data_IF_508971968854
#
_entry.id   IF_508971968854
#
_cell.length_a   1.000
_cell.length_b   1.000
_cell.length_c   1.000
_cell.angle_alpha   90.00
_cell.angle_beta   90.00
_cell.angle_gamma   90.00
#
_symmetry.space_group_name_H-M   'P 1'
#
loop_
_entity.id
_entity.type
_entity.pdbx_description
1 polymer ?
#
# COMPACT_ATOMS: atom_id res chain seq x y z
N UNK A 1 17.34 3.65 2.78
CA UNK A 1 15.85 3.15 3.37
C UNK A 1 15.63 4.06 4.06
N UNK A 2 14.52 5.06 4.08
CA UNK A 2 13.97 5.76 4.61
C UNK A 2 14.26 5.57 6.02
N UNK A 3 13.65 4.31 6.49
CA UNK A 3 13.88 4.65 7.83
C UNK A 3 15.18 5.10 8.71
N UNK A 4 16.27 4.58 8.02
CA UNK A 4 17.59 4.62 7.82
C UNK A 4 17.90 5.93 7.88
N UNK A 5 17.09 6.98 7.31
CA UNK A 5 17.11 8.68 7.02
C UNK A 5 16.26 9.08 8.08
N UNK A 6 15.75 8.49 9.11
CA UNK A 6 15.20 8.82 9.93
C UNK A 6 13.37 9.44 10.51
N UNK A 7 13.13 8.25 8.89
CA UNK A 7 11.29 8.26 8.54
C UNK A 7 10.59 6.82 9.49
N UNK A 8 9.59 7.69 9.85
CA UNK A 8 9.08 6.76 11.30
C UNK A 8 8.05 5.63 10.25
N UNK A 9 8.11 4.60 10.99
CA UNK A 9 6.77 3.68 10.59
C UNK A 9 5.91 4.25 11.16
N UNK A 10 4.65 4.39 10.47
CA UNK A 10 3.41 4.60 11.34
C UNK A 10 1.81 3.85 11.00
N UNK A 11 2.30 3.02 9.53
CA UNK A 11 1.22 2.21 9.55
C UNK A 11 1.77 1.52 7.84
N UNK A 12 0.71 0.36 7.56
CA UNK A 12 0.63 -0.01 6.48
C UNK A 12 -0.91 0.10 5.50
N UNK A 13 -0.42 -0.15 4.06
CA UNK A 13 -1.96 0.15 3.10
C UNK A 13 -1.73 -1.20 2.80
N UNK A 14 -3.08 -1.64 1.96
CA UNK A 14 -3.23 -3.29 1.53
C UNK A 14 -3.92 -2.86 0.25
N UNK A 15 -3.21 -2.26 -0.75
CA UNK A 15 -3.59 -2.38 -1.99
C UNK A 15 -4.22 -4.01 -2.93
N UNK A 16 -4.33 -3.27 -4.06
CA UNK A 16 -4.79 -4.60 -5.24
C UNK A 16 -6.12 -5.21 -4.57
N UNK A 17 -6.83 -4.83 -3.98
CA UNK A 17 -7.98 -5.48 -2.63
C UNK A 17 -9.08 -5.56 -3.85
N UNK A 18 -9.18 -5.12 -5.00
CA UNK A 18 -10.10 -5.50 -6.42
C UNK A 18 -9.60 -6.57 -6.88
N UNK A 19 -10.68 -7.81 -7.47
CA UNK A 19 -9.94 -8.80 -7.88
C UNK A 19 -9.94 -8.57 -10.01
N UNK A 20 -10.62 -7.67 -10.23
CA UNK A 20 -10.85 -7.15 -11.69
C UNK A 20 -8.97 -6.29 -11.48
N UNK A 21 -8.76 -6.05 -10.13
CA UNK A 21 -7.30 -4.77 -10.19
C UNK A 21 -6.39 -6.34 -10.16
N UNK A 22 -6.39 -7.65 -9.55
CA UNK A 22 -6.05 -8.47 -9.61
C UNK A 22 -5.33 -9.09 -10.56
N UNK A 23 -6.77 -9.34 -11.36
CA UNK A 23 -6.64 -9.99 -12.79
C UNK A 23 -5.75 -9.32 -13.74
N UNK A 24 -5.76 -7.22 -13.75
CA UNK A 24 -5.29 -6.94 -14.81
C UNK A 24 -3.99 -6.59 -14.51
N UNK A 25 -3.37 -6.87 -12.99
CA UNK A 25 -2.02 -7.05 -12.61
C UNK A 25 -1.32 -8.42 -12.58
N UNK A 26 -2.16 -9.47 -12.94
CA UNK A 26 -1.57 -10.48 -12.76
C UNK A 26 -1.30 -11.52 -11.40
N UNK A 27 -2.09 -11.11 -10.82
CA UNK A 27 -1.29 -11.18 -9.00
C UNK A 27 -2.97 -12.14 -8.93
N UNK A 28 -2.89 -13.05 -7.41
CA UNK A 28 -3.73 -13.56 -7.12
C UNK A 28 -4.60 -13.23 -6.00
N UNK A 29 -3.20 -11.96 -5.16
CA UNK A 29 -3.52 -11.48 -3.79
C UNK A 29 -2.93 -10.54 -3.61
N UNK A 30 -3.88 -9.88 -2.60
CA UNK A 30 -4.05 -8.06 -2.32
C UNK A 30 -2.14 -7.86 -1.93
N UNK A 31 -1.81 -6.49 -2.15
CA UNK A 31 -0.57 -6.45 -2.73
C UNK A 31 -0.06 -5.30 -0.67
N UNK A 32 0.57 -5.08 -0.14
CA UNK A 32 0.98 -3.85 1.27
C UNK A 32 1.90 -3.51 1.11
N UNK A 33 1.92 -2.31 1.47
CA UNK A 33 3.28 -0.82 1.46
C UNK A 33 3.05 -0.09 2.85
N UNK A 34 3.93 0.57 3.40
CA UNK A 34 4.47 0.78 4.66
C UNK A 34 3.98 2.42 4.37
N UNK A 35 3.28 3.01 5.45
CA UNK A 35 3.19 4.15 5.84
C UNK A 35 4.04 4.81 6.47
N UNK A 36 4.47 5.60 6.03
CA UNK A 36 6.06 6.56 6.98
C UNK A 36 4.72 8.20 7.30
N UNK A 37 5.56 8.21 8.30
CA UNK A 37 5.24 9.84 8.79
C UNK A 37 4.50 11.32 8.15
N UNK A 38 5.64 11.12 6.81
CA UNK A 38 5.92 12.06 6.06
C UNK A 38 4.75 12.06 4.89
N UNK A 39 3.69 10.88 4.84
CA UNK A 39 2.61 11.10 4.24
C UNK A 39 1.48 11.15 4.11
N UNK A 40 1.28 11.37 5.77
CA UNK A 40 0.47 11.83 6.90
C UNK A 40 -0.38 13.48 6.30
N UNK A 41 -1.51 14.19 5.73
CA UNK A 41 -1.48 15.68 5.68
C UNK A 41 -2.77 15.59 6.50
N UNK A 42 -3.23 16.78 6.78
CA UNK A 42 -4.13 16.88 8.14
C UNK A 42 -5.89 17.41 6.99
N UNK A 43 -6.42 16.42 7.22
CA UNK A 43 -7.73 16.65 6.99
C UNK A 43 -8.46 18.22 6.43
N UNK A 44 -8.59 18.75 5.02
CA UNK A 44 -8.65 20.05 4.99
C UNK A 44 -7.10 20.63 4.24
N UNK A 45 -6.35 20.19 4.24
CA UNK A 45 -4.60 20.67 3.81
C UNK A 45 -4.68 20.77 2.24
N UNK A 46 -3.91 21.79 2.34
CA UNK A 46 -3.24 21.98 0.54
C UNK A 46 -2.32 20.86 0.74
N UNK A 47 -2.25 20.46 -0.50
CA UNK A 47 -1.63 19.31 -1.23
C UNK A 47 -0.29 19.71 -1.93
N UNK A 48 1.17 19.67 -1.72
CA UNK A 48 1.84 19.83 -2.71
C UNK A 48 2.28 19.33 -3.88
N UNK A 49 1.53 20.00 -5.11
CA UNK A 49 1.06 18.82 -6.15
C UNK A 49 2.93 18.53 -6.77
N UNK A 50 3.57 19.63 -6.71
CA UNK A 50 4.94 19.23 -7.01
C UNK A 50 5.60 18.53 -6.69
N UNK A 51 5.49 17.48 -5.22
CA UNK A 51 6.05 16.49 -4.45
C UNK A 51 5.59 15.64 -5.32
N UNK A 52 4.74 15.12 -6.50
CA UNK A 52 4.38 13.91 -6.69
C UNK A 52 4.47 14.14 -8.47
N UNK A 53 4.30 12.81 -8.93
CA UNK A 53 4.30 12.53 -10.30
C UNK A 53 3.38 12.54 -11.36
N UNK A 54 2.51 11.36 -10.39
CA UNK A 54 0.89 11.49 -11.33
C UNK A 54 0.07 10.98 -9.82
N UNK A 55 -0.15 11.79 -9.28
CA UNK A 55 -0.91 11.58 -7.93
C UNK A 55 -2.38 10.82 -8.42
N UNK A 56 -2.97 9.83 -7.90
CA UNK A 56 -4.27 9.60 -7.50
C UNK A 56 -4.86 9.64 -6.01
N UNK A 57 -6.45 9.78 -5.70
CA UNK A 57 -6.71 9.80 -4.47
C UNK A 57 -7.53 8.20 -4.85
N UNK A 58 -8.22 7.26 -3.50
CA UNK A 58 -8.80 6.59 -3.50
C UNK A 58 -9.00 6.59 -2.32
N UNK A 59 -10.37 6.03 -2.35
CA UNK A 59 -11.23 6.43 -1.08
C UNK A 59 -11.63 4.66 0.20
N UNK A 60 -10.54 5.50 1.37
CA UNK A 60 -10.46 4.20 1.76
C UNK A 60 -11.32 4.22 3.35
N UNK A 61 -11.07 2.84 4.27
CA UNK A 61 -11.32 2.89 5.66
C UNK A 61 -10.08 2.52 6.21
N UNK A 62 -9.65 3.68 7.21
CA UNK A 62 -8.72 3.42 7.95
C UNK A 62 -9.00 2.55 9.69
N UNK A 63 -7.98 1.29 9.60
CA UNK A 63 -8.14 0.81 11.10
C UNK A 63 -6.79 1.06 12.24
N UNK A 64 -7.30 1.91 13.09
CA UNK A 64 -6.55 2.69 13.71
C UNK A 64 -6.30 1.40 15.20
N UNK A 65 -5.12 0.91 15.56
CA UNK A 65 -5.02 -0.13 16.56
C UNK A 65 -5.08 0.33 17.92
N UNK A 66 -5.38 -0.47 18.81
CA UNK A 66 -4.84 -0.13 20.43
C UNK A 66 -4.30 -1.09 20.82
N UNK A 67 -4.40 -2.56 19.97
CA UNK A 67 -3.67 -4.04 20.35
C UNK A 67 -2.74 -4.37 19.20
N UNK A 68 -1.59 -5.17 18.89
CA UNK A 68 -1.17 -5.22 18.38
C UNK A 68 -1.81 -6.56 17.68
N UNK A 69 -1.59 -6.78 16.33
CA UNK A 69 -1.79 -8.18 15.37
C UNK A 69 -0.81 -8.82 15.03
N UNK A 70 -0.92 -10.08 15.19
CA UNK A 70 0.66 -10.85 14.86
C UNK A 70 0.49 -12.08 13.96
N UNK A 71 0.66 -12.55 12.96
CA UNK A 71 0.30 -13.63 12.35
C UNK A 71 1.47 -15.04 13.07
N UNK A 72 1.16 -16.12 12.47
CA UNK A 72 0.44 -16.56 11.64
C UNK A 72 -1.46 -16.88 12.25
N UNK A 73 -1.87 -17.26 11.08
CA UNK A 73 -3.69 -17.55 11.66
C UNK A 73 -3.91 -15.87 12.37
N UNK A 74 -4.20 -14.90 12.20
CA UNK A 74 -4.65 -13.89 12.42
C UNK A 74 -5.98 -13.48 11.73
N UNK A 75 -7.29 -13.41 12.64
CA UNK A 75 -8.65 -13.74 12.00
C UNK A 75 -9.27 -12.41 11.82
N UNK A 76 -10.43 -12.56 10.93
CA UNK A 76 -11.54 -11.02 11.24
C UNK A 76 -11.54 -10.54 12.65
N UNK A 77 -11.83 -11.95 13.55
CA UNK A 77 -12.16 -11.68 14.79
C UNK A 77 -11.22 -10.79 15.74
N UNK A 78 -9.80 -11.18 15.26
CA UNK A 78 -8.61 -10.45 15.63
C UNK A 78 -8.53 -8.95 15.54
N UNK A 79 -9.01 -9.14 14.40
CA UNK A 79 -9.10 -7.14 13.70
C UNK A 79 -9.71 -6.54 14.57
N UNK A 80 -11.44 -7.40 14.81
CA UNK A 80 -12.31 -6.20 15.76
C UNK A 80 -11.70 -6.03 17.09
N UNK A 81 -11.27 -7.02 17.63
CA UNK A 81 -11.03 -6.78 19.12
C UNK A 81 -9.43 -6.05 18.55
N UNK A 82 -9.11 -6.17 18.38
CA UNK A 82 -7.88 -5.13 18.27
C UNK A 82 -8.22 -3.53 17.85
N UNK A 83 -8.95 -3.49 17.36
CA UNK A 83 -9.18 -2.28 16.50
C UNK A 83 -9.56 -1.38 17.67
N UNK A 84 -9.78 -0.05 17.61
CA UNK A 84 -9.81 0.76 19.09
C UNK A 84 -10.68 1.80 17.80
N UNK A 85 -10.54 2.08 16.70
CA UNK A 85 -11.72 3.09 15.78
C UNK A 85 -11.27 2.88 14.58
N UNK A 86 -12.20 3.16 13.58
CA UNK A 86 -12.29 2.74 12.24
C UNK A 86 -12.49 4.13 11.63
N UNK A 87 -11.74 5.04 10.54
CA UNK A 87 -12.28 6.29 10.32
C UNK A 87 -11.73 6.58 8.76
N UNK A 88 -12.90 7.15 8.19
CA UNK A 88 -12.60 7.29 6.88
C UNK A 88 -11.35 8.09 6.46
N UNK A 89 -10.34 7.97 5.21
CA UNK A 89 -9.37 7.54 4.78
C UNK A 89 -9.30 7.89 3.01
N UNK A 90 -7.96 9.05 3.02
CA UNK A 90 -7.88 9.18 1.92
C UNK A 90 -6.27 8.74 1.12
N UNK A 91 -6.18 7.91 0.30
CA UNK A 91 -5.30 6.89 -0.18
C UNK A 91 -4.97 8.42 -1.17
N UNK A 92 -3.25 8.98 -0.84
CA UNK A 92 -2.75 9.81 -2.32
C UNK A 92 -1.86 8.43 -2.75
N UNK A 93 -1.94 8.16 -4.02
CA UNK A 93 -0.90 6.77 -4.82
C UNK A 93 -0.40 7.87 -5.70
N UNK A 94 1.01 7.38 -6.26
CA UNK A 94 1.56 7.80 -7.56
C UNK A 94 2.31 6.48 -7.28
N UNK A 95 2.82 7.06 -9.09
CA UNK A 95 3.99 6.36 -9.61
C UNK A 95 4.83 6.35 -10.39
N UNK A 96 6.04 5.77 -9.82
CA UNK A 96 7.53 6.10 -10.08
C UNK A 96 8.14 5.42 -11.21
N UNK A 97 7.00 4.20 -11.97
CA UNK A 97 8.16 3.53 -12.94
C UNK A 97 6.80 3.91 -13.73
N UNK A 98 7.11 4.11 -15.28
CA UNK A 98 6.70 4.94 -16.25
C UNK A 98 5.60 3.79 -16.60
N UNK A 99 4.50 4.10 -17.11
CA UNK A 99 3.35 3.40 -17.40
C UNK A 99 3.56 2.34 -18.67
N UNK A 100 4.31 3.05 -19.32
CA UNK A 100 4.49 2.11 -20.84
C UNK A 100 6.40 2.74 -20.79
N UNK A 101 6.53 1.23 -21.00
CA UNK A 101 8.34 1.14 -21.28
C UNK A 101 8.26 1.76 -22.35
N UNK A 102 9.12 3.29 -22.28
CA UNK A 102 9.76 3.36 -23.16
C UNK A 102 10.42 2.93 -24.89
N UNK A 103 11.25 1.94 -24.58
CA UNK A 103 11.62 1.20 -25.26
C UNK A 103 10.85 -0.12 -25.65
N UNK A 104 9.87 -0.63 -24.76
CA UNK A 104 8.54 -2.18 -25.47
C UNK A 104 7.61 -1.30 -25.85
N UNK A 105 7.38 -0.40 -25.59
CA UNK A 105 6.06 0.10 -25.78
C UNK A 105 4.73 -0.55 -25.00
N UNK A 106 5.16 -1.65 -24.32
CA UNK A 106 4.40 -2.18 -23.34
C UNK A 106 4.67 -1.65 -21.74
N UNK A 107 3.16 -2.10 -21.33
CA UNK A 107 2.89 -1.84 -20.28
C UNK A 107 3.83 -2.05 -19.05
N UNK A 108 4.49 -0.90 -18.50
CA UNK A 108 5.78 -1.44 -17.34
C UNK A 108 5.14 -1.61 -16.12
N UNK A 109 5.24 -2.76 -15.89
CA UNK A 109 4.13 -3.14 -14.08
C UNK A 109 5.12 -2.27 -13.34
N UNK A 110 4.82 -1.38 -12.68
CA UNK A 110 5.34 -1.14 -11.47
C UNK A 110 4.73 -1.65 -10.11
N UNK A 111 4.90 -2.77 -9.73
CA UNK A 111 4.92 -3.66 -8.46
C UNK A 111 6.61 -3.84 -7.74
N UNK A 112 6.44 -3.63 -6.90
CA UNK A 112 7.81 -4.00 -5.94
C UNK A 112 7.84 -5.31 -6.12
N UNK A 113 9.02 -6.16 -6.28
CA UNK A 113 9.21 -7.48 -5.84
C UNK A 113 8.89 -7.87 -4.86
N UNK A 114 7.57 -9.02 -4.79
CA UNK A 114 7.77 -9.93 -4.21
C UNK A 114 8.82 -10.97 -3.63
N UNK A 115 9.30 -10.79 -2.04
CA UNK A 115 10.38 -12.36 -2.21
C UNK A 115 9.73 -13.79 -2.82
N UNK A 116 10.15 -13.98 -3.98
CA UNK A 116 9.64 -15.18 -4.62
C UNK A 116 10.30 -16.01 -3.61
N UNK A 117 9.62 -17.35 -3.33
CA UNK A 117 9.72 -18.46 -3.06
C UNK A 117 10.52 -19.45 -3.85
N UNK A 118 11.62 -20.01 -3.35
CA UNK A 118 12.39 -20.72 -4.43
C UNK A 118 11.95 -21.45 -4.84
N UNK A 119 11.52 -22.63 -5.97
CA UNK A 119 10.43 -23.47 -6.49
C UNK A 119 11.54 -24.99 -5.55
N UNK A 120 11.32 -25.40 -5.43
CA UNK A 120 11.06 -27.18 -5.27
C UNK A 120 11.89 -27.77 -6.25
N UNK A 121 12.54 -28.42 -5.39
CA UNK A 121 13.69 -29.37 -6.62
C UNK A 121 12.66 -30.71 -6.88
N UNK A 122 12.38 -31.10 -7.69
CA UNK A 122 11.89 -32.69 -7.83
C UNK A 122 13.05 -33.62 -7.73
#
# INVERSE_FOLDING_TARGET
>A
MKIAEGRVLKGHKIGLTSKAMQASSQISEPDYGALLDDMFFHDGSDIPTDRFIVPRIEVELAFVLAKPLRGPNCTLFDVYNATDYVIPALELIDARCHNIDPETQRRAKCSTPSPTTPPTPG
#
